data_IF_958575388067
#
_entry.id   IF_958575388067
#
_cell.length_a   1.000
_cell.length_b   1.000
_cell.length_c   1.000
_cell.angle_alpha   90.00
_cell.angle_beta   90.00
_cell.angle_gamma   90.00
#
_symmetry.space_group_name_H-M   'P 1'
#
loop_
_entity.id
_entity.type
_entity.pdbx_description
1 polymer ?
#
# COMPACT_ATOMS: atom_id res chain seq x y z
N UNK A 1 -14.49 9.26 -11.28
CA UNK A 1 -14.93 8.27 -10.28
C UNK A 1 -13.36 8.40 -9.57
N UNK A 2 -13.60 9.37 -8.08
CA UNK A 2 -12.28 9.69 -6.94
C UNK A 2 -12.88 8.54 -6.39
N UNK A 3 -12.16 6.87 -6.52
CA UNK A 3 -12.20 5.83 -5.83
C UNK A 3 -11.63 6.14 -4.67
N UNK A 4 -12.11 6.78 -3.36
CA UNK A 4 -11.29 6.83 -1.92
C UNK A 4 -9.93 6.44 -2.06
N UNK A 5 -9.10 6.97 -1.88
CA UNK A 5 -7.66 6.67 -1.92
C UNK A 5 -7.11 5.88 -0.37
N UNK A 6 -8.30 6.62 0.15
CA UNK A 6 -8.38 5.90 1.53
C UNK A 6 -9.01 5.18 1.89
N UNK A 7 -9.99 4.35 1.31
CA UNK A 7 -10.50 3.24 1.06
C UNK A 7 -9.38 2.15 0.39
N UNK A 8 -8.51 2.46 -0.52
CA UNK A 8 -7.66 2.13 -1.18
C UNK A 8 -6.35 1.21 0.06
N UNK A 9 -6.03 2.05 0.85
CA UNK A 9 -5.58 2.00 2.10
C UNK A 9 -6.03 0.55 2.29
N UNK A 10 -7.05 0.67 3.04
CA UNK A 10 -7.97 0.10 4.34
C UNK A 10 -7.37 -1.17 3.16
N UNK A 11 -7.98 -1.73 2.05
CA UNK A 11 -8.42 -2.81 1.17
C UNK A 11 -7.26 -3.48 1.03
N UNK A 12 -5.94 -2.78 1.08
CA UNK A 12 -4.52 -3.53 0.73
C UNK A 12 -4.20 -3.90 1.63
N UNK A 13 -4.42 -2.94 3.28
CA UNK A 13 -4.09 -3.54 4.89
C UNK A 13 -5.01 -5.08 4.66
N UNK A 14 -6.08 -4.97 4.89
CA UNK A 14 -6.83 -6.00 4.31
C UNK A 14 -6.51 -7.54 3.74
N UNK A 15 -6.31 -7.33 2.31
CA UNK A 15 -5.53 -8.20 1.42
C UNK A 15 -4.22 -8.62 2.50
N UNK A 16 -3.30 -7.72 2.89
CA UNK A 16 -2.43 -8.16 3.25
C UNK A 16 -2.15 -8.90 4.26
N UNK A 17 -3.37 -8.42 5.62
CA UNK A 17 -3.57 -9.83 6.66
C UNK A 17 -4.23 -10.82 6.44
N UNK A 18 -5.37 -10.91 5.12
CA UNK A 18 -5.77 -11.97 4.61
C UNK A 18 -4.91 -13.13 3.90
N UNK A 19 -3.90 -12.43 3.53
CA UNK A 19 -2.63 -13.21 3.11
C UNK A 19 -1.39 -13.83 4.31
N UNK A 20 -1.35 -12.98 5.05
CA UNK A 20 -0.56 -13.19 6.52
C UNK A 20 -1.44 -14.22 7.47
N UNK A 21 -2.70 -14.26 7.67
CA UNK A 21 -3.20 -15.12 8.22
C UNK A 21 -3.13 -16.38 6.93
N UNK A 22 -3.35 -16.40 5.86
CA UNK A 22 -3.26 -17.90 5.55
C UNK A 22 -1.82 -18.30 5.12
N UNK A 23 -1.20 -17.26 5.37
CA UNK A 23 0.75 -18.08 5.64
C UNK A 23 0.96 -18.62 6.56
N UNK A 24 -0.08 -18.72 7.68
CA UNK A 24 0.32 -18.83 9.46
C UNK A 24 -0.56 -19.89 9.29
N UNK A 25 -1.58 -20.50 8.91
CA UNK A 25 -2.60 -21.29 9.27
C UNK A 25 -2.08 -22.95 9.35
N UNK A 26 -2.78 -23.15 10.10
CA UNK A 26 -2.46 -24.83 10.72
C UNK A 26 -3.59 -25.43 10.40
N UNK A 27 -3.70 -26.50 9.65
CA UNK A 27 -2.74 -27.34 8.78
C UNK A 27 -2.13 -25.85 7.76
N UNK A 28 -0.76 -26.18 6.91
CA UNK A 28 -0.14 -25.05 6.17
C UNK A 28 -1.55 -25.14 4.63
N UNK A 29 -1.94 -24.16 4.56
CA UNK A 29 -2.47 -23.47 3.45
C UNK A 29 -1.59 -24.14 2.35
N UNK A 30 -2.27 -24.02 1.07
CA UNK A 30 -2.06 -24.95 -0.27
C UNK A 30 -1.48 -23.31 -1.14
N UNK A 31 -0.02 -23.55 -1.61
CA UNK A 31 0.72 -23.06 -2.15
C UNK A 31 -0.03 -22.27 -3.35
N UNK A 32 -1.07 -22.60 -4.07
CA UNK A 32 -2.20 -21.83 -5.18
C UNK A 32 -3.01 -20.85 -4.68
N UNK A 33 -3.37 -21.17 -3.10
CA UNK A 33 -4.30 -19.70 -2.49
C UNK A 33 -3.10 -18.75 -1.94
N UNK A 34 -1.65 -19.08 -1.54
CA UNK A 34 -0.95 -18.19 -0.92
C UNK A 34 -0.53 -17.22 -2.73
N UNK A 35 -0.63 -17.70 -3.66
CA UNK A 35 -0.47 -17.09 -5.12
C UNK A 35 -1.58 -16.44 -5.22
N UNK A 36 -2.75 -16.81 -4.97
CA UNK A 36 -3.80 -15.78 -5.80
C UNK A 36 -4.04 -14.82 -4.69
N UNK A 37 -3.55 -14.59 -3.23
CA UNK A 37 -3.62 -13.34 -2.62
C UNK A 37 -2.15 -13.08 -3.26
N UNK A 38 -1.41 -13.21 -3.12
CA UNK A 38 -0.07 -12.24 -3.68
C UNK A 38 -0.50 -12.02 -4.56
N UNK A 39 -1.00 -12.10 -5.49
CA UNK A 39 -1.12 -11.27 -7.26
C UNK A 39 -2.77 -10.64 -7.06
N UNK A 40 -3.78 -10.48 -5.91
CA UNK A 40 -4.40 -9.74 -5.35
C UNK A 40 -3.85 -8.85 -4.80
N UNK A 41 -2.81 -8.61 -3.79
CA UNK A 41 -2.33 -7.71 -3.24
C UNK A 41 -1.46 -7.18 -4.15
N UNK A 42 -0.95 -7.48 -5.37
CA UNK A 42 0.15 -6.67 -6.42
C UNK A 42 -0.95 -6.46 -6.84
N UNK A 43 -1.76 -6.68 -7.51
CA UNK A 43 -2.53 -5.55 -8.31
C UNK A 43 -3.25 -4.58 -7.83
N UNK A 44 -3.97 -4.65 -6.40
CA UNK A 44 -4.48 -3.65 -5.31
C UNK A 44 -3.14 -2.79 -5.57
N UNK A 45 -2.16 -2.97 -5.01
CA UNK A 45 -0.86 -1.95 -4.43
C UNK A 45 -0.45 -0.91 -6.45
N UNK A 46 -0.65 -1.65 -7.32
CA UNK A 46 -0.78 -1.15 -8.86
C UNK A 46 -1.67 0.08 -8.60
N UNK A 47 -3.19 -0.76 -8.61
CA UNK A 47 -4.49 0.31 -8.55
C UNK A 47 -4.10 1.30 -7.56
N UNK A 48 -4.00 0.98 -6.70
CA UNK A 48 -3.84 2.29 -5.97
C UNK A 48 -2.31 3.20 -6.45
N UNK A 49 -1.24 2.86 -7.16
CA UNK A 49 0.02 3.79 -7.11
C UNK A 49 -0.64 4.79 -8.55
N UNK A 50 -1.45 4.20 -9.20
CA UNK A 50 -1.95 4.94 -10.20
C UNK A 50 -2.67 5.93 -10.18
N UNK A 51 -3.82 5.56 -8.97
CA UNK A 51 -5.21 6.36 -8.52
C UNK A 51 -3.87 7.63 -7.79
N UNK A 52 -2.88 7.07 -7.22
CA UNK A 52 -2.04 8.18 -6.20
C UNK A 52 -1.76 9.12 -7.20
N UNK A 53 -0.97 8.93 -8.31
CA UNK A 53 -0.16 9.01 -9.37
C UNK A 53 -1.35 10.67 -9.87
N UNK A 54 -2.79 9.91 -10.13
CA UNK A 54 -3.60 10.71 -11.15
C UNK A 54 -4.44 11.94 -10.05
N UNK A 55 -4.69 11.56 -8.50
CA UNK A 55 -5.39 12.13 -8.12
C UNK A 55 -4.82 13.19 -6.81
N UNK A 56 -3.62 13.17 -6.37
CA UNK A 56 -2.56 13.75 -5.31
C UNK A 56 -1.18 13.97 -6.16
N UNK A 57 -0.41 13.11 -6.74
CA UNK A 57 1.16 13.46 -7.12
C UNK A 57 0.74 14.57 -8.37
N UNK A 58 0.62 14.17 -9.51
CA UNK A 58 0.17 14.74 -10.66
C UNK A 58 -0.42 16.17 -10.62
N UNK A 59 -1.78 16.49 -10.17
CA UNK A 59 -2.20 17.49 -9.82
C UNK A 59 -1.43 18.50 -9.33
N UNK A 60 -0.74 18.01 -8.02
CA UNK A 60 0.14 19.26 -6.82
C UNK A 60 1.61 19.24 -8.08
N UNK A 61 2.41 18.46 -8.76
CA UNK A 61 3.29 19.02 -9.61
C UNK A 61 2.44 20.04 -10.56
N UNK A 62 1.84 19.75 -11.66
CA UNK A 62 1.14 20.64 -12.76
C UNK A 62 0.81 22.00 -12.03
N UNK A 63 0.21 22.00 -11.02
CA UNK A 63 -0.18 23.02 -10.30
C UNK A 63 0.85 24.08 -9.68
N UNK A 64 2.44 23.45 -9.47
CA UNK A 64 3.17 23.97 -9.18
C UNK A 64 3.20 24.21 -7.39
N UNK A 65 2.06 23.38 -6.53
CA UNK A 65 1.88 23.81 -5.01
C UNK A 65 2.56 22.53 -4.41
N UNK A 66 2.91 21.87 -5.00
CA UNK A 66 4.15 20.92 -4.23
C UNK A 66 4.62 21.06 -2.89
N UNK A 67 5.38 22.42 -3.50
CA UNK A 67 6.10 23.21 -2.41
C UNK A 67 5.22 23.71 -1.11
N UNK A 68 3.94 23.62 -1.56
CA UNK A 68 3.40 24.35 -0.05
C UNK A 68 3.53 23.49 1.10
N UNK A 69 3.07 22.25 0.07
CA UNK A 69 3.07 21.14 1.46
C UNK A 69 4.56 20.82 2.39
N UNK A 70 5.03 20.95 2.83
CA UNK A 70 6.06 21.00 3.84
C UNK A 70 6.72 19.67 3.68
N UNK A 71 7.85 18.87 3.63
CA UNK A 71 8.33 17.78 2.95
C UNK A 71 7.46 16.60 2.38
N UNK A 72 6.82 17.27 1.05
CA UNK A 72 5.90 16.50 -0.16
C UNK A 72 6.79 15.97 -0.82
N UNK A 73 7.85 16.01 -1.42
CA UNK A 73 9.08 15.83 -1.94
C UNK A 73 9.53 14.70 -1.43
N UNK A 74 9.93 14.83 -0.48
CA UNK A 74 10.41 14.02 0.43
C UNK A 74 9.72 12.39 0.43
N UNK A 75 8.21 13.16 1.37
CA UNK A 75 7.41 11.93 1.39
C UNK A 75 7.23 11.01 0.46
N UNK A 76 7.05 11.45 -1.04
CA UNK A 76 6.65 11.04 -2.07
C UNK A 76 7.76 10.18 -2.33
N UNK A 77 9.35 10.53 -2.52
CA UNK A 77 10.19 9.65 -2.25
C UNK A 77 10.44 8.27 -1.78
N UNK A 78 9.92 8.85 -0.32
CA UNK A 78 9.60 7.50 0.96
C UNK A 78 8.73 6.61 -0.02
N UNK A 79 7.90 7.28 -0.19
CA UNK A 79 6.93 6.12 -0.69
C UNK A 79 7.15 5.54 -1.75
N UNK A 80 7.88 5.97 -2.88
CA UNK A 80 8.25 5.32 -3.81
C UNK A 80 9.19 4.19 -3.75
N UNK A 81 10.23 4.12 -2.66
CA UNK A 81 11.50 3.19 -1.91
C UNK A 81 10.51 2.30 -1.25
N UNK A 82 9.40 3.11 -0.41
CA UNK A 82 8.23 1.72 -0.14
C UNK A 82 7.82 0.72 -1.34
N UNK A 83 7.70 1.50 -2.42
CA UNK A 83 7.35 -0.17 -3.70
C UNK A 83 8.43 -0.53 -3.41
N UNK A 84 9.82 0.11 -4.47
CA UNK A 84 11.16 -0.62 -4.50
C UNK A 84 10.94 -2.10 -3.49
N UNK A 85 10.83 -1.75 -1.87
CA UNK A 85 11.23 -2.90 -0.86
C UNK A 85 10.01 -3.40 -1.00
N UNK A 86 9.09 -3.31 -1.73
CA UNK A 86 7.33 -4.42 -2.28
C UNK A 86 8.12 -5.39 -3.20
N UNK A 87 8.64 -4.90 -4.39
CA UNK A 87 8.94 -5.28 -5.24
C UNK A 87 10.38 -5.99 -4.97
N UNK A 88 11.29 -5.91 -3.74
CA UNK A 88 12.36 -6.70 -3.21
C UNK A 88 11.82 -8.12 -2.72
N UNK A 89 10.78 -7.85 -1.94
CA UNK A 89 9.76 -8.96 -1.37
C UNK A 89 9.23 -9.78 -2.15
N UNK A 90 8.56 -9.71 -3.15
CA UNK A 90 7.93 -10.12 -4.07
C UNK A 90 9.21 -11.39 -4.99
N UNK A 91 9.97 -10.52 -4.97
CA UNK A 91 11.33 -11.17 -5.91
C UNK A 91 12.03 -12.15 -5.02
N UNK A 92 12.27 -11.96 -3.74
CA UNK A 92 12.57 -13.20 -2.28
C UNK A 92 11.95 -14.13 -2.44
N UNK A 93 10.47 -13.52 -1.74
CA UNK A 93 9.59 -14.90 -2.12
C UNK A 93 9.13 -15.63 -2.84
N UNK A 94 10.01 -16.46 -4.08
CA UNK A 94 9.38 -17.50 -5.06
C UNK A 94 8.45 -18.56 -3.91
N UNK A 95 7.54 -19.23 -5.11
CA UNK A 95 6.55 -19.99 -4.88
C UNK A 95 7.41 -21.04 -3.85
N UNK A 96 8.46 -22.01 -4.29
CA UNK A 96 9.63 -23.11 -3.69
C UNK A 96 10.29 -22.22 -2.24
N UNK A 97 10.61 -20.81 -2.66
CA UNK A 97 10.90 -20.19 -1.17
C UNK A 97 9.96 -20.18 -0.13
N UNK A 98 8.75 -19.88 -0.17
CA UNK A 98 7.68 -19.61 0.53
C UNK A 98 7.77 -21.36 1.31
N UNK A 99 7.63 -21.96 0.41
CA UNK A 99 7.00 -23.45 0.78
C UNK A 99 8.92 -24.33 1.37
N UNK A 100 9.88 -23.34 1.47
CA UNK A 100 10.50 -24.24 2.31
C UNK A 100 11.17 -23.76 3.23
N UNK A 101 10.54 -21.98 3.58
CA UNK A 101 10.62 -21.40 4.87
C UNK A 101 9.24 -20.71 4.85
N UNK A 102 8.28 -21.62 5.23
CA UNK A 102 6.46 -20.57 5.83
C UNK A 102 6.59 -19.75 6.51
N UNK A 103 7.73 -20.32 7.84
CA UNK A 103 7.56 -19.42 9.08
C UNK A 103 8.29 -18.04 8.72
N UNK A 104 9.31 -18.31 7.98
CA UNK A 104 10.19 -16.87 7.65
C UNK A 104 9.60 -16.02 6.68
N UNK A 105 8.82 -16.33 5.37
CA UNK A 105 7.94 -15.88 4.95
C UNK A 105 6.72 -15.21 5.86
N UNK A 106 5.84 -15.26 6.66
CA UNK A 106 5.26 -15.07 7.41
C UNK A 106 5.82 -14.23 8.30
N UNK A 107 6.48 -13.93 9.02
CA UNK A 107 7.42 -13.16 9.63
C UNK A 107 7.89 -11.98 8.91
N UNK A 108 8.19 -11.89 7.60
CA UNK A 108 8.77 -11.14 6.65
C UNK A 108 7.29 -10.51 6.10
N UNK A 109 6.43 -10.67 5.41
CA UNK A 109 5.02 -10.90 5.44
C UNK A 109 4.62 -9.68 6.54
N UNK A 110 4.87 -10.04 7.91
CA UNK A 110 4.44 -9.04 8.95
C UNK A 110 5.17 -8.01 8.98
N UNK A 111 6.03 -7.95 8.96
CA UNK A 111 7.39 -6.85 9.02
C UNK A 111 6.34 -5.41 8.06
N UNK A 112 6.54 -6.30 6.46
CA UNK A 112 6.80 -5.63 5.67
C UNK A 112 4.63 -4.83 5.08
N UNK A 113 3.83 -5.34 6.45
CA UNK A 113 2.67 -4.92 6.91
C UNK A 113 2.57 -3.97 7.46
N UNK A 114 3.38 -4.00 8.94
CA UNK A 114 3.38 -2.82 9.72
C UNK A 114 4.21 -1.73 9.15
N UNK A 115 5.08 -1.84 8.21
CA UNK A 115 6.14 -0.62 7.54
C UNK A 115 4.89 0.02 6.51
N UNK A 116 4.30 -0.96 6.15
CA UNK A 116 3.17 -0.19 4.67
C UNK A 116 1.80 0.28 6.09
N UNK A 117 1.67 0.24 7.01
CA UNK A 117 0.47 0.89 7.73
C UNK A 117 1.38 1.92 8.01
N UNK A 118 1.98 2.21 8.59
CA UNK A 118 2.76 3.63 9.45
C UNK A 118 3.45 4.12 7.89
N UNK A 119 3.42 3.88 6.76
CA UNK A 119 3.44 5.01 5.91
C UNK A 119 2.23 5.33 5.22
N UNK A 120 1.22 4.63 5.23
CA UNK A 120 0.36 4.86 4.76
C UNK A 120 -0.97 5.69 5.22
N UNK A 121 -0.74 5.99 6.88
CA UNK A 121 -0.91 6.72 7.65
C UNK A 121 -0.37 7.78 7.65
N UNK A 122 1.10 7.89 7.63
CA UNK A 122 1.91 9.24 6.97
C UNK A 122 1.52 9.90 6.08
N UNK A 123 1.31 9.22 4.61
CA UNK A 123 0.98 9.44 3.72
C UNK A 123 -0.20 10.71 3.64
N UNK A 124 -1.20 9.82 4.61
CA UNK A 124 -2.77 10.05 4.49
C UNK A 124 -2.47 11.63 4.99
N UNK A 125 -1.88 11.45 6.17
CA UNK A 125 -2.06 12.60 7.14
C UNK A 125 -1.11 13.91 6.53
N UNK A 126 0.12 13.66 5.95
CA UNK A 126 1.12 14.49 5.79
C UNK A 126 1.08 14.96 4.22
N UNK A 127 0.23 14.50 3.26
CA UNK A 127 0.11 14.35 2.24
C UNK A 127 -1.03 14.69 1.33
N UNK A 128 -1.71 13.82 1.65
CA UNK A 128 -3.17 13.47 1.23
C UNK A 128 -3.99 14.61 1.64
N UNK A 129 -4.65 14.22 3.11
CA UNK A 129 -5.50 15.81 3.58
C UNK A 129 -4.65 17.03 3.53
N UNK A 130 -3.47 17.65 3.33
CA UNK A 130 -3.07 18.76 2.85
C UNK A 130 -3.08 18.73 1.10
N UNK A 131 -3.34 17.94 0.29
CA UNK A 131 -3.09 17.88 -1.15
C UNK A 131 -4.72 18.05 -1.73
N UNK A 132 -5.44 17.70 -0.80
CA UNK A 132 -6.84 17.45 -1.14
C UNK A 132 -7.57 19.14 -0.71
N UNK A 133 -6.91 19.83 0.31
CA UNK A 133 -7.67 21.23 0.67
C UNK A 133 -7.06 22.25 -0.15
N UNK A 134 -5.78 21.89 -0.58
CA UNK A 134 -4.81 22.65 -1.54
C UNK A 134 -5.43 22.49 -2.83
N UNK A 135 -5.96 21.56 -3.55
CA UNK A 135 -6.26 21.28 -4.65
C UNK A 135 -8.38 21.84 -4.87
N UNK A 136 -8.59 21.97 -3.57
CA UNK A 136 -9.98 22.22 -3.30
C UNK A 136 -10.86 21.17 -3.68
N UNK A 137 -10.21 19.86 -3.61
CA UNK A 137 -11.26 18.62 -3.17
C UNK A 137 -11.34 18.30 -1.67
N UNK A 138 -12.57 18.29 -1.55
CA UNK A 138 -13.43 17.32 -0.61
C UNK A 138 -13.24 16.27 -0.19
N UNK A 139 -12.23 15.36 0.33
CA UNK A 139 -12.50 13.90 0.58
C UNK A 139 -14.15 13.73 1.04
N UNK A 140 -14.49 12.45 0.55
CA UNK A 140 -15.83 12.07 0.76
C UNK A 140 -15.33 10.83 2.64
N UNK A 141 -16.08 11.61 3.56
CA UNK A 141 -16.18 11.33 4.48
C UNK A 141 -16.99 9.86 4.40
N UNK A 142 -16.10 8.75 4.32
CA UNK A 142 -17.49 7.62 4.74
C UNK A 142 -17.48 7.47 5.83
N UNK A 143 -18.62 8.11 6.35
CA UNK A 143 -19.20 8.01 7.82
C UNK A 143 -19.02 6.56 7.96
N UNK A 144 -18.27 6.39 9.54
CA UNK A 144 -18.14 5.08 9.70
C UNK A 144 -19.94 4.97 10.63
N UNK A 145 -20.71 4.35 9.83
CA UNK A 145 -22.18 4.04 11.37
C UNK A 145 -21.60 2.61 11.33
#
# INVERSE_FOLDING_TARGET
>A
MTDDIFRQHRVMIAAGEDLLATARRTPPARLEEIAQLRVRLAGLAMAHLKAEEETIVRPLMSSGRIDQIPGAAALIAECRAGHGAYSDHVRRWTLPAIDADRAGYAQALSQMLDQLRVMMEREERLLYWPALRLLGATPRETQAG
#
